data_IF_834815602491
#
_entry.id   IF_834815602491
#
_cell.length_a   1.000
_cell.length_b   1.000
_cell.length_c   1.000
_cell.angle_alpha   90.00
_cell.angle_beta   90.00
_cell.angle_gamma   90.00
#
_symmetry.space_group_name_H-M   'P 1'
#
loop_
_entity.id
_entity.type
_entity.pdbx_description
1 polymer ?
#
# COMPACT_ATOMS: atom_id res chain seq x y z
N UNK A 1 5.02 -46.14 5.35
CA UNK A 1 4.51 -44.75 4.00
C UNK A 1 4.12 -43.91 4.74
N UNK A 2 4.86 -42.95 5.17
CA UNK A 2 4.45 -41.62 5.42
C UNK A 2 3.81 -40.78 4.65
N UNK A 3 2.51 -40.52 4.87
CA UNK A 3 1.67 -39.51 4.10
C UNK A 3 1.81 -38.27 3.87
N UNK A 4 2.83 -37.50 3.38
CA UNK A 4 2.78 -36.37 3.46
C UNK A 4 1.38 -35.31 3.51
N UNK A 5 1.15 -34.93 4.53
CA UNK A 5 -0.45 -33.96 4.86
C UNK A 5 -0.02 -32.81 3.68
N UNK A 6 -1.14 -32.85 2.83
CA UNK A 6 -1.47 -31.66 2.02
C UNK A 6 -1.27 -30.84 2.49
N UNK A 7 -0.52 -29.61 1.88
CA UNK A 7 -0.65 -28.16 2.96
C UNK A 7 -2.03 -27.81 2.14
N UNK A 8 -1.95 -26.96 3.70
CA UNK A 8 -3.42 -26.50 3.56
C UNK A 8 -3.72 -25.37 2.41
N UNK A 9 -5.19 -25.42 1.90
CA UNK A 9 -5.14 -24.39 0.51
C UNK A 9 -5.08 -22.94 1.09
N UNK A 10 -5.58 -22.49 2.17
CA UNK A 10 -5.23 -21.36 2.61
C UNK A 10 -3.63 -20.92 2.72
N UNK A 11 -2.76 -21.49 2.98
CA UNK A 11 -1.14 -21.48 3.22
C UNK A 11 -0.74 -21.82 1.45
N UNK A 12 -1.55 -22.41 0.97
CA UNK A 12 -1.12 -22.28 -0.76
C UNK A 12 -1.21 -21.23 -1.39
N UNK A 13 -2.63 -20.60 -1.22
CA UNK A 13 -3.13 -19.11 -1.95
C UNK A 13 -2.53 -18.14 -1.22
N UNK A 14 -1.92 -18.04 -0.04
CA UNK A 14 -0.55 -16.96 0.62
C UNK A 14 0.23 -17.11 -0.15
N UNK A 15 1.00 -18.24 0.02
CA UNK A 15 2.40 -18.20 -0.43
C UNK A 15 2.37 -17.99 -2.61
N UNK A 16 1.31 -18.37 -3.20
CA UNK A 16 0.75 -18.02 -4.72
C UNK A 16 1.22 -16.17 -4.75
N UNK A 17 -0.03 -15.71 -3.58
CA UNK A 17 -0.03 -14.09 -3.40
C UNK A 17 1.27 -13.62 -3.20
N UNK A 18 1.94 -13.64 -2.41
CA UNK A 18 3.36 -13.73 -1.88
C UNK A 18 4.35 -13.60 -3.07
N UNK A 19 4.23 -14.63 -3.88
CA UNK A 19 5.19 -14.89 -4.62
C UNK A 19 5.01 -13.85 -6.16
N UNK A 20 3.45 -14.03 -6.26
CA UNK A 20 2.99 -12.82 -7.22
C UNK A 20 3.40 -11.29 -7.23
N UNK A 21 3.33 -10.91 -5.63
CA UNK A 21 3.76 -9.51 -5.54
C UNK A 21 5.08 -9.38 -5.65
N UNK A 22 6.02 -10.58 -5.38
CA UNK A 22 7.63 -10.49 -5.41
C UNK A 22 7.88 -10.76 -6.98
N UNK A 23 7.26 -11.32 -7.49
CA UNK A 23 7.44 -11.17 -8.80
C UNK A 23 7.33 -9.76 -10.06
N UNK A 24 6.25 -9.31 -9.20
CA UNK A 24 5.71 -7.93 -9.55
C UNK A 24 6.85 -6.65 -9.19
N UNK A 25 6.95 -6.83 -8.49
CA UNK A 25 8.53 -5.70 -7.78
C UNK A 25 9.76 -6.06 -8.03
N UNK A 26 10.47 -7.45 -8.60
CA UNK A 26 11.26 -7.69 -9.22
C UNK A 26 11.19 -6.86 -10.06
N UNK A 27 10.16 -7.14 -11.76
CA UNK A 27 10.26 -6.43 -12.53
C UNK A 27 9.92 -5.00 -12.68
N UNK A 28 9.61 -4.28 -11.70
CA UNK A 28 9.24 -3.21 -11.46
C UNK A 28 10.93 -2.21 -11.69
N UNK A 29 10.84 -0.94 -12.51
CA UNK A 29 12.61 -0.61 -12.93
C UNK A 29 12.27 0.94 -12.59
N UNK A 30 11.35 1.26 -12.56
CA UNK A 30 11.28 2.58 -11.91
C UNK A 30 10.35 2.83 -10.13
N UNK A 31 11.45 4.37 -9.88
CA UNK A 31 10.89 4.70 -8.15
C UNK A 31 8.98 4.12 -8.39
N UNK A 32 8.49 4.48 -9.47
CA UNK A 32 7.12 4.87 -9.75
C UNK A 32 6.17 3.63 -10.04
N UNK A 33 7.04 2.60 -10.54
CA UNK A 33 6.63 1.65 -10.77
C UNK A 33 6.91 0.44 -9.43
N UNK A 34 8.12 0.16 -8.63
CA UNK A 34 8.15 0.13 -7.28
C UNK A 34 7.04 0.34 -6.52
N UNK A 35 6.48 1.81 -6.31
CA UNK A 35 5.78 2.37 -5.48
C UNK A 35 4.37 1.13 -5.83
N UNK A 36 4.12 1.30 -7.56
CA UNK A 36 2.91 0.81 -7.78
C UNK A 36 2.97 -0.61 -7.18
N UNK A 37 3.77 -1.35 -7.56
CA UNK A 37 3.76 -2.47 -6.74
C UNK A 37 3.74 -3.13 -5.58
N UNK A 38 4.13 -1.98 -4.71
CA UNK A 38 3.96 -2.20 -3.44
C UNK A 38 2.69 -1.66 -2.60
N UNK A 39 1.87 -1.05 -3.65
CA UNK A 39 0.42 -0.39 -3.48
C UNK A 39 -0.52 -1.64 -3.86
N UNK A 40 -0.17 -2.60 -5.10
CA UNK A 40 -0.58 -3.58 -4.92
C UNK A 40 -0.96 -4.88 -4.09
N UNK A 41 0.62 -4.49 -3.58
CA UNK A 41 0.90 -5.54 -2.58
C UNK A 41 0.04 -5.61 -0.66
N UNK A 42 0.44 -3.79 -1.11
CA UNK A 42 -0.50 -4.05 0.61
C UNK A 42 -2.10 -3.76 0.41
N UNK A 43 -2.73 -3.26 -0.52
CA UNK A 43 -4.12 -3.21 -0.81
C UNK A 43 -4.51 -5.02 -0.61
N UNK A 44 -3.59 -5.75 -1.31
CA UNK A 44 -3.50 -7.78 -1.17
C UNK A 44 -3.52 -8.19 -0.29
N UNK A 45 -2.69 -7.84 0.65
CA UNK A 45 -2.50 -8.18 2.11
C UNK A 45 -3.31 -7.72 2.96
N UNK A 46 -3.62 -6.23 2.77
CA UNK A 46 -5.33 -6.07 4.02
C UNK A 46 -6.78 -7.26 3.30
N UNK A 47 -6.34 -7.08 2.18
CA UNK A 47 -8.18 -7.70 1.69
C UNK A 47 -8.10 -8.80 2.11
N UNK A 48 -6.56 -9.81 2.48
CA UNK A 48 -6.57 -10.99 3.04
C UNK A 48 -6.30 -10.87 4.14
N UNK A 49 -6.32 -10.31 4.92
CA UNK A 49 -5.95 -10.10 6.10
C UNK A 49 -6.96 -10.85 7.25
N UNK A 50 -7.33 -11.06 8.74
CA UNK A 50 -7.93 -11.40 9.74
C UNK A 50 -9.20 -10.33 10.17
N UNK A 51 -8.89 -8.99 9.62
CA UNK A 51 -9.60 -7.96 9.99
C UNK A 51 -9.61 -6.96 8.74
N UNK A 52 -9.74 -7.40 7.65
CA UNK A 52 -9.54 -6.18 6.56
C UNK A 52 -10.29 -5.02 6.68
N UNK A 53 -11.42 -4.40 7.54
CA UNK A 53 -11.94 -3.60 7.58
C UNK A 53 -11.25 -2.44 9.02
N UNK A 54 -10.37 -3.69 9.94
CA UNK A 54 -9.70 -2.79 10.57
C UNK A 54 -8.21 -2.86 9.82
N UNK A 55 -7.73 -3.22 9.19
CA UNK A 55 -6.42 -3.30 8.83
C UNK A 55 -6.56 -2.00 8.00
N UNK A 56 -7.96 -1.90 6.86
CA UNK A 56 -7.93 -0.77 6.07
C UNK A 56 -7.86 0.56 6.76
N UNK A 57 -8.68 0.36 8.05
CA UNK A 57 -8.67 1.94 8.72
C UNK A 57 -7.43 2.06 9.82
N UNK A 58 -6.66 1.29 9.70
CA UNK A 58 -5.24 1.77 10.31
C UNK A 58 -4.56 1.97 9.07
N UNK A 59 -4.34 1.22 8.34
CA UNK A 59 -3.51 1.69 6.76
C UNK A 59 -3.84 3.30 6.31
N UNK A 60 -5.35 3.47 6.52
CA UNK A 60 -5.85 4.74 5.70
C UNK A 60 -5.29 5.76 6.72
N UNK A 61 -5.44 5.45 8.13
CA UNK A 61 -4.75 6.86 8.94
C UNK A 61 -3.63 7.11 9.11
N UNK A 62 -2.42 6.26 8.70
CA UNK A 62 -1.02 6.26 8.24
C UNK A 62 -1.08 6.93 7.44
N UNK A 63 -1.07 6.17 6.15
CA UNK A 63 -1.08 6.76 4.78
C UNK A 63 -1.66 8.36 4.72
N UNK A 64 -2.71 8.36 5.18
CA UNK A 64 -3.37 10.21 5.04
C UNK A 64 -2.68 11.17 5.98
N UNK A 65 -1.84 10.75 7.18
CA UNK A 65 -0.95 11.31 7.69
C UNK A 65 0.36 11.89 7.00
N UNK A 66 0.78 10.80 6.10
CA UNK A 66 1.87 10.41 5.31
C UNK A 66 1.44 11.46 3.54
N UNK A 67 0.29 11.41 3.43
CA UNK A 67 -0.32 12.85 2.57
C UNK A 67 -0.07 13.68 3.09
N UNK A 68 -0.62 14.41 4.27
CA UNK A 68 -0.59 15.36 4.41
C UNK A 68 0.79 16.51 4.53
N UNK A 69 1.79 15.16 5.13
CA UNK A 69 3.46 15.47 5.41
C UNK A 69 3.56 15.63 4.12
N UNK A 70 3.74 14.81 2.84
CA UNK A 70 3.69 15.48 1.47
C UNK A 70 3.51 16.59 0.87
N UNK A 71 1.98 16.73 1.41
CA UNK A 71 1.55 18.43 0.88
C UNK A 71 1.87 19.30 1.44
N UNK A 72 2.26 19.02 2.72
CA UNK A 72 3.39 20.17 3.50
C UNK A 72 4.15 20.53 2.75
N UNK A 73 4.99 20.03 2.32
CA UNK A 73 6.26 20.35 1.58
C UNK A 73 6.20 20.28 0.00
N UNK A 74 5.37 20.23 -0.41
CA UNK A 74 4.78 19.95 -2.00
C UNK A 74 3.96 21.63 -2.04
N UNK A 75 3.84 22.18 -1.05
CA UNK A 75 3.18 23.53 -1.10
C UNK A 75 2.21 23.67 -2.61
N UNK A 76 1.07 22.75 -2.57
CA UNK A 76 0.13 22.72 -3.57
C UNK A 76 -0.41 23.86 -3.48
N UNK A 77 -1.00 24.53 -4.43
CA UNK A 77 -2.00 25.79 -4.63
C UNK A 77 -3.33 25.52 -3.65
N UNK A 78 -4.49 26.34 -3.56
CA UNK A 78 -5.42 26.12 -2.48
C UNK A 78 -6.23 25.03 -2.91
N UNK A 79 -6.40 25.07 -4.44
CA UNK A 79 -7.35 24.51 -4.91
C UNK A 79 -7.57 22.79 -5.15
N UNK A 80 -5.71 22.49 -5.40
CA UNK A 80 -4.84 20.91 -5.38
C UNK A 80 -4.88 20.53 -3.89
N UNK A 81 -4.70 21.46 -2.97
CA UNK A 81 -4.96 21.31 -1.20
C UNK A 81 -6.50 20.79 -0.73
N UNK A 82 -7.38 21.68 -1.47
CA UNK A 82 -8.58 21.09 -1.54
C UNK A 82 -9.31 20.11 -1.79
N UNK A 83 -8.81 19.32 -2.70
CA UNK A 83 -9.37 18.43 -3.70
C UNK A 83 -8.35 17.15 -2.62
N UNK A 84 -7.44 16.96 -2.46
CA UNK A 84 -6.97 16.12 -1.96
C UNK A 84 -7.29 16.29 -0.32
N UNK A 85 -7.76 17.28 0.32
CA UNK A 85 -8.20 17.16 2.23
C UNK A 85 -9.83 16.63 1.29
N UNK A 86 -10.72 16.95 0.29
CA UNK A 86 -12.13 16.17 -0.04
C UNK A 86 -12.08 14.74 -0.78
N UNK A 87 -10.83 14.29 -1.10
CA UNK A 87 -10.38 13.08 -1.19
C UNK A 87 -9.98 12.07 -0.11
N UNK A 88 -9.20 12.64 0.76
CA UNK A 88 -8.88 11.80 1.77
C UNK A 88 -9.94 11.71 3.07
N UNK A 89 -10.81 12.63 3.00
CA UNK A 89 -12.72 12.97 3.80
C UNK A 89 -13.54 12.22 2.91
N UNK A 90 -13.51 11.37 1.40
CA UNK A 90 -14.36 11.24 0.98
C UNK A 90 -15.05 9.80 1.79
N UNK A 91 -16.60 9.46 1.67
CA UNK A 91 -17.25 8.66 2.43
C UNK A 91 -16.90 7.19 1.56
N UNK A 92 -16.89 6.20 1.96
CA UNK A 92 -16.82 4.91 1.01
C UNK A 92 -16.52 3.69 2.38
N UNK A 93 -16.02 2.63 1.50
CA UNK A 93 -15.98 1.38 2.42
C UNK A 93 -14.50 1.35 2.67
N UNK A 94 -13.74 0.94 3.46
CA UNK A 94 -12.89 0.84 4.20
C UNK A 94 -11.50 0.56 3.05
N UNK A 95 -12.09 -0.10 2.88
CA UNK A 95 -10.71 -0.31 1.01
C UNK A 95 -11.11 0.36 0.23
N UNK A 96 -11.94 1.31 -0.49
CA UNK A 96 -11.92 2.54 -1.13
C UNK A 96 -11.29 3.63 -0.96
N UNK A 97 -11.59 4.12 0.72
CA UNK A 97 -10.71 4.90 1.39
C UNK A 97 -9.48 4.87 1.53
N UNK A 98 -8.93 3.68 2.05
CA UNK A 98 -7.40 3.79 1.96
C UNK A 98 -6.58 3.13 0.13
N UNK A 99 -7.66 2.80 -0.63
CA UNK A 99 -7.08 3.22 -2.13
C UNK A 99 -7.19 4.48 -2.41
N UNK A 100 -7.61 5.66 -2.32
CA UNK A 100 -7.79 6.78 -2.25
C UNK A 100 -6.94 7.29 -1.45
N UNK A 101 -6.61 7.05 -0.55
CA UNK A 101 -5.49 7.58 0.31
C UNK A 101 -3.95 7.34 -0.43
N UNK A 102 -3.95 6.10 -0.90
CA UNK A 102 -2.80 5.87 -1.93
C UNK A 102 -2.53 6.45 -3.52
N UNK A 103 -3.70 6.72 -3.75
CA UNK A 103 -3.70 7.75 -5.10
C UNK A 103 -3.46 9.01 -4.51
N UNK A 104 -3.80 9.32 -3.45
CA UNK A 104 -3.49 10.81 -3.33
C UNK A 104 -1.71 11.24 -2.50
N UNK A 105 -1.27 9.94 -1.89
CA UNK A 105 -0.19 9.79 -2.12
C UNK A 105 0.58 9.58 -3.05
N UNK A 106 0.41 9.08 -3.87
CA UNK A 106 1.00 9.25 -5.12
C UNK A 106 1.16 10.42 -5.88
N UNK A 107 -0.18 11.40 -6.02
CA UNK A 107 -0.08 12.42 -6.57
C UNK A 107 0.42 13.44 -6.19
N UNK A 108 0.81 13.12 -4.33
CA UNK A 108 1.59 14.37 -3.62
C UNK A 108 2.65 14.24 -3.58
N UNK A 109 3.21 13.28 -3.88
CA UNK A 109 5.09 12.96 -4.27
C UNK A 109 5.14 13.30 -5.92
N UNK A 110 3.88 13.16 -6.75
CA UNK A 110 4.20 13.53 -7.76
C UNK A 110 4.33 14.79 -7.86
N UNK A 111 4.50 15.80 -7.12
CA UNK A 111 4.38 17.41 -7.11
C UNK A 111 5.85 18.05 -6.88
N UNK A 112 6.76 17.46 -6.63
CA UNK A 112 7.93 17.42 -5.64
C UNK A 112 8.95 17.35 -6.89
N UNK A 113 9.94 17.85 -6.64
CA UNK A 113 11.17 17.98 -7.24
C UNK A 113 11.97 16.47 -8.12
N UNK A 114 12.20 16.22 -9.56
CA UNK A 114 12.16 14.89 -9.38
C UNK A 114 12.61 13.97 -8.77
N UNK A 115 14.37 14.62 -8.10
CA UNK A 115 14.96 14.00 -6.99
C UNK A 115 14.14 13.48 -5.72
N UNK A 116 13.56 14.68 -5.39
CA UNK A 116 12.63 14.44 -3.79
C UNK A 116 11.86 13.27 -4.30
N UNK A 117 10.64 13.41 -5.61
CA UNK A 117 10.09 12.61 -5.79
C UNK A 117 10.22 10.64 -6.30
N UNK A 118 11.40 11.06 -6.42
CA UNK A 118 12.05 9.36 -7.02
C UNK A 118 12.40 8.42 -5.43
N UNK A 119 13.06 9.78 -4.58
CA UNK A 119 13.32 9.16 -3.22
C UNK A 119 12.31 9.06 -2.73
N UNK A 120 11.23 9.81 -2.44
CA UNK A 120 10.31 9.63 -1.85
C UNK A 120 8.99 8.22 -2.00
N UNK A 121 9.08 8.38 -3.46
CA UNK A 121 8.71 6.75 -4.31
C UNK A 121 9.67 5.63 -3.67
N UNK A 122 11.02 5.63 -3.58
CA UNK A 122 11.30 4.27 -3.16
C UNK A 122 11.40 4.16 -1.83
N UNK A 123 11.78 5.36 -1.03
CA UNK A 123 10.68 5.48 0.72
C UNK A 123 9.59 4.72 0.81
N UNK A 124 8.39 4.89 0.29
CA UNK A 124 7.43 4.45 0.58
C UNK A 124 6.96 3.29 0.00
N UNK A 125 8.12 3.26 -1.37
CA UNK A 125 7.90 1.29 -1.67
C UNK A 125 8.33 0.62 -1.08
N UNK A 126 9.56 0.79 0.05
CA UNK A 126 9.84 0.12 1.07
C UNK A 126 8.65 -0.26 2.33
N UNK A 127 8.56 0.86 2.67
CA UNK A 127 7.34 0.93 4.08
C UNK A 127 6.23 0.66 3.49
N UNK A 128 5.52 0.38 2.40
CA UNK A 128 4.04 -0.37 1.89
C UNK A 128 4.71 -1.56 1.99
N UNK A 129 5.54 -2.19 1.75
CA UNK A 129 6.33 -3.98 1.03
C UNK A 129 6.17 -4.53 2.71
N UNK A 130 7.22 -3.57 3.66
CA UNK A 130 7.24 -3.86 4.75
C UNK A 130 5.38 -4.45 5.46
N UNK A 131 4.83 -3.39 5.66
CA UNK A 131 3.69 -3.01 5.95
C UNK A 131 2.94 -4.19 5.50
N UNK A 132 2.55 -4.72 4.08
CA UNK A 132 2.15 -5.54 3.50
C UNK A 132 2.63 -7.16 3.87
N UNK A 133 3.90 -7.68 4.72
CA UNK A 133 4.61 -8.67 4.63
C UNK A 133 4.18 -9.06 6.53
N UNK A 134 4.05 -7.47 7.26
CA UNK A 134 3.47 -7.59 8.20
C UNK A 134 2.21 -8.27 8.36
N UNK A 135 1.14 -7.30 8.04
CA UNK A 135 -0.22 -8.12 7.91
C UNK A 135 0.05 -9.25 7.35
N UNK A 136 0.48 -10.30 6.48
CA UNK A 136 0.56 -10.61 5.79
C UNK A 136 0.86 -12.36 6.70
N UNK A 137 2.59 -12.03 7.82
CA UNK A 137 2.75 -12.34 8.90
C UNK A 137 1.60 -12.73 10.13
N UNK A 138 0.60 -11.63 10.50
CA UNK A 138 0.06 -11.91 10.95
C UNK A 138 -1.44 -12.47 10.90
N UNK A 139 -1.52 -12.97 9.80
CA UNK A 139 -2.57 -13.79 8.84
C UNK A 139 -2.19 -15.27 9.13
N UNK A 140 -0.73 -15.46 9.23
CA UNK A 140 0.01 -16.85 8.46
C UNK A 140 0.29 -17.90 9.60
N UNK A 141 0.35 -17.66 11.19
CA UNK A 141 0.49 -18.29 12.06
C UNK A 141 -0.85 -19.55 12.37
N UNK A 142 -1.38 -20.16 11.35
CA UNK A 142 -2.34 -21.27 11.43
C UNK A 142 -1.65 -22.71 10.25
#
# INVERSE_FOLDING_TARGET
>A
MTTTKREPRKVRSLRRRTAHHADRARKASTPVERFRAAQDALLSAVTHSRGPGRAAREQHAEISEHVRRVLERAEPNPASAALYDSKLNQSGTDSARLGNALMCLRGAISLLSEAERDRLFEHYARHLGEEAQRIDAEGGDR
#
